data_IF_604521430313
#
_entry.id   IF_604521430313
#
_cell.length_a   1.000
_cell.length_b   1.000
_cell.length_c   1.000
_cell.angle_alpha   90.00
_cell.angle_beta   90.00
_cell.angle_gamma   90.00
#
_symmetry.space_group_name_H-M   'P 1'
#
loop_
_entity.id
_entity.type
_entity.pdbx_description
1 polymer ?
#
# COMPACT_ATOMS: atom_id res chain seq x y z
N UNK A 1 25.67 -52.06 36.19
CA UNK A 1 23.73 -52.48 35.57
C UNK A 1 23.58 -51.46 35.90
N UNK A 2 23.07 -50.58 34.09
CA UNK A 2 21.86 -50.67 33.16
C UNK A 2 20.92 -49.96 34.44
N UNK A 3 20.09 -48.71 34.11
CA UNK A 3 19.72 -47.85 32.83
C UNK A 3 18.62 -46.72 32.78
N UNK A 4 18.86 -46.03 31.81
CA UNK A 4 17.54 -45.84 31.30
C UNK A 4 18.04 -44.08 31.39
N UNK A 5 18.37 -43.01 30.61
CA UNK A 5 17.91 -41.84 29.82
C UNK A 5 17.76 -42.17 28.44
N UNK A 6 16.18 -42.30 28.14
CA UNK A 6 15.36 -42.43 26.82
C UNK A 6 13.92 -42.40 27.18
N UNK A 7 13.62 -40.99 26.59
CA UNK A 7 11.97 -40.68 26.65
C UNK A 7 12.05 -39.15 27.48
N UNK A 8 12.44 -38.38 27.30
CA UNK A 8 11.57 -37.03 27.14
C UNK A 8 11.82 -36.30 25.79
N UNK A 9 12.21 -36.17 25.08
CA UNK A 9 12.44 -35.30 23.81
C UNK A 9 11.26 -35.86 22.72
N UNK A 10 10.70 -36.84 22.80
CA UNK A 10 9.57 -36.90 21.74
C UNK A 10 7.80 -36.65 21.76
N UNK A 11 7.17 -36.57 23.57
CA UNK A 11 6.42 -36.03 23.58
C UNK A 11 6.13 -34.40 23.28
N UNK A 12 7.05 -33.84 23.37
CA UNK A 12 7.62 -32.59 22.90
C UNK A 12 7.33 -32.25 21.72
N UNK A 13 7.70 -32.89 20.86
CA UNK A 13 7.39 -32.79 19.10
C UNK A 13 5.94 -32.79 18.53
N UNK A 14 5.36 -34.00 19.21
CA UNK A 14 4.06 -34.06 18.96
C UNK A 14 2.78 -33.32 19.56
N UNK A 15 2.98 -32.48 20.41
CA UNK A 15 2.34 -31.60 20.80
C UNK A 15 2.58 -30.37 19.97
N UNK A 16 3.74 -29.88 19.15
CA UNK A 16 3.39 -28.93 18.49
C UNK A 16 3.17 -29.15 17.00
N UNK A 17 3.14 -30.19 16.65
CA UNK A 17 2.91 -30.42 14.73
C UNK A 17 1.35 -30.49 14.69
N UNK A 18 0.33 -30.30 16.31
CA UNK A 18 -1.04 -30.17 16.02
C UNK A 18 -1.69 -29.19 16.03
N UNK A 19 -0.53 -28.37 16.87
CA UNK A 19 -1.09 -26.71 16.93
C UNK A 19 -0.56 -25.93 15.43
N UNK A 20 0.55 -26.56 15.02
CA UNK A 20 0.41 -25.93 14.19
C UNK A 20 0.16 -26.02 12.38
N UNK A 21 -0.66 -27.20 12.39
CA UNK A 21 -1.53 -27.27 11.34
C UNK A 21 -2.98 -26.30 10.92
N UNK A 22 -3.69 -26.42 12.78
CA UNK A 22 -5.00 -25.82 12.58
C UNK A 22 -4.41 -24.64 12.41
N UNK A 23 -3.56 -23.77 12.52
CA UNK A 23 -3.12 -22.45 12.62
C UNK A 23 -3.36 -22.04 10.62
N UNK A 24 -3.05 -22.83 10.09
CA UNK A 24 -2.91 -23.23 8.63
C UNK A 24 -4.15 -22.64 7.53
N UNK A 25 -5.17 -23.54 8.65
CA UNK A 25 -6.22 -23.67 7.98
C UNK A 25 -6.94 -21.96 8.24
N UNK A 26 -6.95 -21.62 8.75
CA UNK A 26 -7.80 -20.86 9.54
C UNK A 26 -7.31 -19.11 7.98
N UNK A 27 -5.90 -19.46 7.78
CA UNK A 27 -5.81 -17.97 6.80
C UNK A 27 -6.03 -18.21 5.55
N UNK A 28 -6.34 -19.52 4.54
CA UNK A 28 -6.63 -19.67 3.56
C UNK A 28 -8.71 -19.65 3.68
N UNK A 29 -9.52 -19.62 4.85
CA UNK A 29 -10.85 -19.53 5.23
C UNK A 29 -11.21 -17.87 4.94
N UNK A 30 -10.04 -17.20 5.34
CA UNK A 30 -10.61 -15.72 5.37
C UNK A 30 -10.91 -15.02 3.86
N UNK A 31 -9.76 -16.10 2.86
CA UNK A 31 -9.60 -15.49 1.27
C UNK A 31 -10.80 -15.89 0.86
N UNK A 32 -11.71 -16.68 1.20
CA UNK A 32 -13.10 -17.34 0.04
C UNK A 32 -13.87 -16.46 0.41
N UNK A 33 -13.95 -15.36 1.42
CA UNK A 33 -15.51 -14.69 1.48
C UNK A 33 -14.94 -13.27 1.42
N UNK A 34 -13.57 -12.86 1.56
CA UNK A 34 -13.51 -11.56 0.22
C UNK A 34 -13.06 -11.69 -1.13
N UNK A 35 -14.84 -11.28 -1.34
CA UNK A 35 -14.56 -11.57 -3.21
C UNK A 35 -13.25 -11.34 -4.06
N UNK A 36 -13.12 -11.94 -5.25
CA UNK A 36 -12.06 -11.48 -5.72
C UNK A 36 -12.50 -10.40 -6.42
N UNK A 37 -11.83 -9.49 -6.15
CA UNK A 37 -12.05 -7.85 -7.20
C UNK A 37 -11.16 -7.75 -8.23
N UNK A 38 -11.93 -7.88 -9.71
CA UNK A 38 -10.96 -7.59 -10.20
C UNK A 38 -10.52 -6.68 -10.65
N UNK A 39 -9.13 -6.36 -10.41
CA UNK A 39 -8.57 -5.18 -10.60
C UNK A 39 -8.63 -5.02 -12.17
N UNK A 40 -9.32 -3.99 -12.90
CA UNK A 40 -9.28 -3.55 -14.07
C UNK A 40 -7.75 -2.87 -14.29
N UNK A 41 -6.66 -3.88 -14.45
CA UNK A 41 -5.27 -3.35 -15.21
C UNK A 41 -5.56 -2.84 -16.55
N UNK A 42 -6.58 -1.91 -16.79
CA UNK A 42 -6.62 -1.10 -18.21
C UNK A 42 -5.05 -0.03 -18.36
N UNK A 43 -3.94 -0.71 -19.15
CA UNK A 43 -3.33 -0.11 -19.54
C UNK A 43 -3.37 1.89 -18.91
N UNK A 44 -1.22 1.83 -18.46
CA UNK A 44 -0.71 2.93 -18.21
C UNK A 44 -0.97 4.52 -18.50
N UNK A 45 -2.24 4.76 -18.06
CA UNK A 45 -3.01 6.15 -18.00
C UNK A 45 -2.78 6.50 -16.83
N UNK A 46 -1.59 7.14 -16.47
CA UNK A 46 -1.73 7.58 -15.13
C UNK A 46 -2.60 8.92 -14.86
N UNK A 47 -3.61 8.27 -14.11
CA UNK A 47 -4.77 9.24 -13.70
C UNK A 47 -4.40 11.07 -13.49
N UNK A 48 -5.48 11.79 -13.97
CA UNK A 48 -4.99 13.12 -14.00
C UNK A 48 -4.39 13.91 -12.43
N UNK A 49 -4.49 13.11 -11.60
CA UNK A 49 -4.88 13.18 -10.45
C UNK A 49 -3.50 12.62 -9.73
N UNK A 50 -3.43 11.60 -10.17
CA UNK A 50 -2.03 10.58 -9.74
C UNK A 50 -0.91 11.79 -10.51
N UNK A 51 -0.97 12.30 -11.90
CA UNK A 51 0.10 13.05 -12.09
C UNK A 51 0.30 14.33 -11.63
N UNK A 52 -1.28 14.97 -11.20
CA UNK A 52 -0.63 16.05 -9.95
C UNK A 52 -0.19 15.57 -9.03
N UNK A 53 -0.07 14.76 -8.16
CA UNK A 53 0.80 14.31 -7.31
C UNK A 53 1.87 14.26 -7.59
N UNK A 54 2.60 13.23 -8.33
CA UNK A 54 3.68 13.73 -9.50
C UNK A 54 4.69 14.69 -9.15
N UNK A 55 3.79 15.70 -10.11
CA UNK A 55 4.36 17.28 -10.19
C UNK A 55 4.17 17.53 -9.03
N UNK A 56 2.90 17.62 -8.21
CA UNK A 56 3.09 18.42 -6.70
C UNK A 56 4.73 17.89 -5.85
N UNK A 57 4.90 16.91 -5.93
CA UNK A 57 5.79 16.17 -4.95
C UNK A 57 7.76 17.06 -5.53
N UNK A 58 7.86 16.90 -7.15
CA UNK A 58 8.82 17.49 -7.40
C UNK A 58 9.43 18.00 -8.55
N UNK A 59 8.02 18.87 -8.99
CA UNK A 59 8.01 19.12 -10.46
C UNK A 59 7.25 20.88 -10.22
N UNK A 60 7.46 21.70 -11.00
CA UNK A 60 6.42 22.51 -11.01
C UNK A 60 5.21 22.34 -11.64
N UNK A 61 4.19 23.58 -10.92
CA UNK A 61 2.95 23.18 -11.57
C UNK A 61 2.90 23.39 -13.49
N UNK A 62 2.22 22.39 -14.25
CA UNK A 62 1.75 22.28 -15.41
C UNK A 62 0.77 22.38 -16.06
N UNK A 63 0.69 24.26 -16.50
CA UNK A 63 -0.47 24.70 -16.97
C UNK A 63 -1.33 23.99 -18.15
N UNK A 64 -0.21 23.37 -19.12
CA UNK A 64 -0.66 22.70 -20.03
C UNK A 64 -1.40 21.34 -19.60
N UNK A 65 -1.13 20.49 -18.46
CA UNK A 65 -1.81 19.59 -17.74
C UNK A 65 -2.79 19.84 -17.29
N UNK A 66 -3.11 21.62 -16.51
CA UNK A 66 -3.98 21.61 -15.86
C UNK A 66 -5.09 21.57 -16.93
N UNK A 67 -4.87 22.53 -18.09
CA UNK A 67 -5.53 22.87 -19.17
C UNK A 67 -6.48 21.46 -19.43
N UNK A 68 -5.79 20.37 -19.61
CA UNK A 68 -6.11 19.16 -20.01
C UNK A 68 -7.12 18.40 -18.93
N UNK A 69 -6.89 18.57 -17.43
CA UNK A 69 -7.27 17.64 -16.88
C UNK A 69 -7.82 18.64 -16.02
N UNK A 70 -7.83 19.70 -15.24
CA UNK A 70 -8.46 20.68 -15.25
C UNK A 70 -8.57 20.49 -12.85
N UNK A 71 -9.72 20.47 -12.19
CA UNK A 71 -9.35 20.30 -11.09
C UNK A 71 -7.94 18.48 -10.15
N UNK A 72 -8.71 17.94 -11.10
CA UNK A 72 -8.21 16.76 -10.77
C UNK A 72 -6.98 17.07 -10.22
N UNK A 73 -5.98 17.51 -11.85
CA UNK A 73 -4.95 17.38 -11.85
C UNK A 73 -4.12 18.24 -10.40
N UNK A 74 -5.42 19.85 -10.34
CA UNK A 74 -5.03 20.75 -9.38
C UNK A 74 -4.78 20.27 -7.78
N UNK A 75 -6.07 19.82 -7.45
CA UNK A 75 -5.92 18.61 -6.44
C UNK A 75 -5.12 17.99 -6.01
N UNK A 76 -4.49 16.94 -7.08
CA UNK A 76 -3.74 15.87 -6.75
C UNK A 76 -2.51 16.93 -6.51
N UNK A 77 -2.03 18.00 -7.00
CA UNK A 77 -0.78 18.74 -7.50
C UNK A 77 -0.43 19.49 -5.86
N UNK A 78 -1.78 19.85 -5.12
CA UNK A 78 -1.38 20.63 -3.99
C UNK A 78 -1.35 19.14 -2.56
N UNK A 79 -1.90 17.94 -3.06
CA UNK A 79 -1.49 16.70 -2.24
C UNK A 79 -0.44 16.13 -2.55
N UNK A 80 0.50 16.50 -3.57
CA UNK A 80 1.60 16.00 -3.68
C UNK A 80 2.59 17.03 -3.13
N UNK A 81 2.20 18.50 -3.32
CA UNK A 81 3.15 19.32 -2.94
C UNK A 81 2.95 19.18 -1.37
N UNK A 82 2.19 19.06 -0.54
CA UNK A 82 1.82 19.55 0.80
C UNK A 82 2.57 17.81 1.30
N UNK A 83 2.95 16.90 0.98
CA UNK A 83 3.47 15.77 1.29
C UNK A 83 4.70 16.01 1.34
N UNK A 84 5.24 16.71 0.88
CA UNK A 84 6.43 17.26 0.93
C UNK A 84 6.90 18.25 2.72
N UNK A 85 7.83 17.54 3.13
CA UNK A 85 8.34 18.24 4.72
C UNK A 85 8.39 19.35 4.23
N UNK A 86 7.97 20.74 5.19
CA UNK A 86 8.25 21.87 5.08
C UNK A 86 7.08 22.73 4.35
N UNK A 87 6.46 22.21 3.33
CA UNK A 87 5.18 22.52 2.39
C UNK A 87 3.91 22.41 3.27
N UNK A 88 3.36 23.47 3.47
CA UNK A 88 1.73 23.91 3.79
C UNK A 88 0.66 24.57 2.41
N UNK A 89 -0.56 24.76 2.58
CA UNK A 89 -1.28 24.86 1.78
C UNK A 89 -1.10 25.53 0.91
N UNK A 90 -0.69 27.34 1.65
CA UNK A 90 -0.71 28.35 1.08
C UNK A 90 0.76 28.80 0.33
N UNK A 91 1.62 27.88 1.02
CA UNK A 91 3.30 27.33 -0.54
C UNK A 91 2.69 26.95 -1.62
N UNK A 92 1.72 25.75 -1.70
CA UNK A 92 1.64 25.23 -2.69
C UNK A 92 0.48 25.96 -3.73
N UNK A 93 -0.31 26.84 -3.24
CA UNK A 93 -1.21 27.34 -3.95
C UNK A 93 -0.51 28.53 -4.54
N UNK A 94 0.27 29.07 -3.77
CA UNK A 94 1.14 29.88 -4.38
C UNK A 94 2.12 29.27 -5.75
N UNK A 95 2.25 28.16 -5.33
CA UNK A 95 2.90 27.86 -6.74
C UNK A 95 2.05 27.42 -8.26
N UNK A 96 1.14 27.80 -8.08
CA UNK A 96 0.03 27.34 -9.15
C UNK A 96 -0.18 28.70 -9.86
N UNK A 97 -0.20 29.88 -8.83
CA UNK A 97 -0.08 31.38 -9.47
C UNK A 97 0.53 31.82 -10.35
N UNK A 98 1.53 30.94 -10.90
CA UNK A 98 2.47 31.56 -11.71
C UNK A 98 2.50 31.37 -13.13
#
# INVERSE_FOLDING_TARGET
>A
MNNGFHSNAYRTRVLSSTIGLALTFVSVFLITLGGITTVNASSNEVSCFERGIADGEDHPFNQRTYNNCGDDYYQGFLKGCMSVEGNNRDVCESATDA
#
